data_IF_305554770626
#
_entry.id   IF_305554770626
#
_cell.length_a   1.000
_cell.length_b   1.000
_cell.length_c   1.000
_cell.angle_alpha   90.00
_cell.angle_beta   90.00
_cell.angle_gamma   90.00
#
_symmetry.space_group_name_H-M   'P 1'
#
loop_
_entity.id
_entity.type
_entity.pdbx_description
1 polymer ?
#
# COMPACT_ATOMS: atom_id res chain seq x y z
N UNK A 1 -20.94 3.64 -54.27
CA UNK A 1 -20.34 3.00 -54.61
C UNK A 1 -18.88 3.16 -53.94
N UNK A 2 -18.60 2.71 -52.79
CA UNK A 2 -17.19 3.29 -52.04
C UNK A 2 -16.25 2.12 -51.55
N UNK A 3 -15.42 1.43 -51.94
CA UNK A 3 -15.02 -0.15 -51.90
C UNK A 3 -14.21 0.80 -50.58
N UNK A 4 -13.89 -0.21 -49.61
CA UNK A 4 -13.33 0.07 -48.21
C UNK A 4 -12.54 -0.97 -48.06
N UNK A 5 -11.05 -1.08 -48.52
CA UNK A 5 -10.03 -1.79 -48.54
C UNK A 5 -9.68 -1.75 -46.74
N UNK A 6 -10.29 -2.98 -46.13
CA UNK A 6 -9.69 -2.96 -44.68
C UNK A 6 -7.73 -4.01 -44.63
N UNK A 7 -6.47 -2.60 -44.88
CA UNK A 7 -5.66 -3.34 -44.54
C UNK A 7 -5.13 -3.68 -43.13
N UNK A 8 -5.60 -5.28 -43.21
CA UNK A 8 -5.06 -5.43 -41.76
C UNK A 8 -3.38 -5.48 -41.55
N UNK A 9 -2.82 -4.84 -40.65
CA UNK A 9 -1.21 -4.67 -40.03
C UNK A 9 -1.31 -5.94 -39.62
N UNK A 10 0.02 -6.78 -40.00
CA UNK A 10 0.34 -7.97 -39.73
C UNK A 10 1.33 -7.68 -38.50
N UNK A 11 1.04 -7.64 -37.42
CA UNK A 11 1.79 -8.36 -36.16
C UNK A 11 2.05 -9.86 -35.61
N UNK A 12 3.30 -9.98 -36.45
CA UNK A 12 3.98 -11.17 -36.43
C UNK A 12 4.26 -10.84 -34.44
N UNK A 13 3.43 -12.40 -33.87
CA UNK A 13 3.22 -12.30 -32.98
C UNK A 13 4.47 -13.72 -32.57
N UNK A 14 5.32 -13.57 -32.13
CA UNK A 14 6.83 -13.94 -31.90
C UNK A 14 6.42 -15.48 -31.67
N UNK A 15 6.80 -16.46 -31.76
CA UNK A 15 6.39 -18.24 -30.76
C UNK A 15 7.27 -18.19 -29.44
N UNK A 16 6.76 -18.91 -28.29
CA UNK A 16 7.06 -19.15 -27.07
C UNK A 16 8.11 -19.96 -27.01
N UNK A 17 9.06 -20.40 -28.28
CA UNK A 17 10.25 -21.40 -28.51
C UNK A 17 11.38 -20.21 -28.86
N UNK A 18 10.99 -18.71 -29.27
CA UNK A 18 11.54 -18.31 -29.94
C UNK A 18 12.57 -17.06 -28.62
N UNK A 19 11.41 -16.83 -27.92
CA UNK A 19 11.72 -16.28 -26.57
C UNK A 19 13.07 -17.40 -25.76
N UNK A 20 12.76 -17.83 -25.89
CA UNK A 20 13.32 -19.32 -24.95
C UNK A 20 15.12 -19.65 -25.35
N UNK A 21 14.99 -19.44 -26.95
CA UNK A 21 16.29 -19.76 -27.37
C UNK A 21 17.87 -18.23 -26.94
N UNK A 22 16.67 -17.04 -27.15
CA UNK A 22 17.34 -15.92 -26.58
C UNK A 22 17.80 -15.50 -25.35
N UNK A 23 17.21 -15.89 -24.20
CA UNK A 23 17.18 -16.28 -22.91
C UNK A 23 18.49 -17.01 -22.46
N UNK A 24 18.51 -18.18 -22.99
CA UNK A 24 19.62 -19.26 -22.87
C UNK A 24 21.06 -18.32 -23.62
N UNK A 25 21.27 -17.53 -24.86
CA UNK A 25 22.28 -17.17 -25.14
C UNK A 25 22.52 -15.31 -24.62
N UNK A 26 21.54 -15.26 -23.67
CA UNK A 26 21.99 -13.76 -22.57
C UNK A 26 22.38 -14.43 -21.52
N UNK A 27 21.86 -15.50 -20.97
CA UNK A 27 22.70 -16.12 -19.40
C UNK A 27 23.74 -16.24 -19.80
N UNK A 28 24.34 -17.29 -20.82
CA UNK A 28 25.15 -17.56 -21.41
C UNK A 28 26.46 -16.65 -21.58
N UNK A 29 26.40 -14.82 -21.26
CA UNK A 29 27.39 -13.80 -21.46
C UNK A 29 27.65 -13.31 -20.28
N UNK A 30 26.85 -13.55 -19.00
CA UNK A 30 27.34 -12.53 -17.90
C UNK A 30 28.25 -13.11 -17.05
N UNK A 31 29.42 -12.74 -17.13
CA UNK A 31 30.63 -13.00 -16.45
C UNK A 31 30.27 -13.84 -14.83
N UNK A 32 30.92 -14.64 -14.15
CA UNK A 32 30.84 -15.19 -12.83
C UNK A 32 30.64 -14.05 -11.91
N UNK A 33 31.47 -12.84 -12.03
CA UNK A 33 31.58 -12.07 -11.09
C UNK A 33 30.23 -11.30 -10.89
N UNK A 34 29.80 -10.85 -12.41
CA UNK A 34 28.33 -10.16 -12.30
C UNK A 34 27.25 -10.82 -11.52
N UNK A 35 27.22 -12.47 -11.97
CA UNK A 35 26.14 -13.11 -11.44
C UNK A 35 26.33 -12.27 -9.86
N UNK A 36 27.43 -13.30 -9.69
CA UNK A 36 27.57 -13.26 -7.86
C UNK A 36 27.28 -12.11 -7.61
N UNK A 37 27.82 -10.54 -8.15
CA UNK A 37 27.01 -9.06 -7.22
C UNK A 37 25.46 -8.65 -7.60
N UNK A 38 24.98 -9.43 -8.80
CA UNK A 38 23.40 -9.43 -8.80
C UNK A 38 22.91 -10.81 -7.71
N UNK A 39 23.68 -11.59 -7.30
CA UNK A 39 22.51 -12.44 -6.13
C UNK A 39 23.15 -11.88 -4.67
N UNK A 40 24.10 -10.87 -4.82
CA UNK A 40 24.43 -10.36 -3.36
C UNK A 40 23.13 -9.38 -3.32
N UNK A 41 23.31 -8.36 -4.49
CA UNK A 41 22.24 -7.39 -4.57
C UNK A 41 20.87 -8.04 -4.13
N UNK A 42 20.53 -8.90 -4.93
CA UNK A 42 19.28 -9.21 -4.14
C UNK A 42 18.80 -9.73 -3.12
N UNK A 43 19.88 -11.04 -2.40
CA UNK A 43 19.90 -10.71 -0.90
C UNK A 43 19.83 -9.56 -0.04
N UNK A 44 20.60 -8.46 -0.37
CA UNK A 44 20.48 -7.49 0.41
C UNK A 44 19.49 -6.62 0.09
N UNK A 45 18.40 -6.67 -0.83
CA UNK A 45 17.50 -6.48 -1.21
C UNK A 45 16.15 -7.04 -0.66
N UNK A 46 16.15 -8.09 -0.63
CA UNK A 46 15.66 -9.05 0.58
C UNK A 46 15.46 -8.96 2.06
N UNK A 47 16.64 -8.87 2.26
CA UNK A 47 16.63 -8.49 3.61
C UNK A 47 16.37 -7.08 4.31
N UNK A 48 16.58 -6.37 3.34
CA UNK A 48 16.27 -4.78 3.95
C UNK A 48 14.05 -5.04 3.94
N UNK A 49 13.80 -5.82 2.93
CA UNK A 49 12.41 -5.43 2.62
C UNK A 49 11.60 -6.59 3.98
N UNK A 50 11.74 -7.90 4.26
CA UNK A 50 12.37 -8.49 5.30
C UNK A 50 12.00 -7.96 6.31
N UNK A 51 13.18 -6.92 7.02
CA UNK A 51 13.33 -6.56 7.84
C UNK A 51 12.20 -5.33 8.30
N UNK A 52 11.76 -4.65 7.11
CA UNK A 52 10.71 -3.50 7.31
C UNK A 52 9.39 -4.44 6.93
N UNK A 53 9.32 -5.49 6.95
CA UNK A 53 7.42 -6.20 7.12
C UNK A 53 8.01 -6.66 8.85
N UNK A 54 8.87 -7.38 9.23
CA UNK A 54 8.93 -7.82 10.55
C UNK A 54 8.90 -6.42 11.71
N UNK A 55 9.20 -5.34 11.03
CA UNK A 55 8.92 -4.10 11.53
C UNK A 55 7.17 -3.71 11.61
N UNK A 56 6.88 -3.61 10.78
CA UNK A 56 5.52 -3.11 10.71
C UNK A 56 4.35 -3.86 10.70
N UNK A 57 4.60 -5.25 10.79
CA UNK A 57 3.60 -6.28 11.57
C UNK A 57 2.92 -6.24 13.39
N UNK A 58 3.83 -5.42 14.06
CA UNK A 58 4.02 -5.45 15.08
C UNK A 58 3.71 -4.77 16.03
N UNK A 59 3.93 -3.31 15.62
CA UNK A 59 4.46 -2.34 16.06
C UNK A 59 3.76 -1.00 15.47
N UNK A 60 3.02 -0.26 15.97
CA UNK A 60 2.83 1.25 15.45
C UNK A 60 4.01 1.79 15.06
N UNK A 61 4.11 3.00 14.27
CA UNK A 61 5.16 3.68 13.24
C UNK A 61 4.81 4.90 13.75
N UNK A 62 5.48 5.94 13.44
CA UNK A 62 5.21 7.28 13.35
C UNK A 62 5.31 7.19 11.55
N UNK A 63 4.11 8.48 11.49
CA UNK A 63 4.08 8.69 10.37
C UNK A 63 5.62 8.92 8.84
N UNK A 64 6.40 9.82 9.95
CA UNK A 64 7.84 10.62 8.65
C UNK A 64 8.42 8.87 8.53
N UNK A 65 8.64 7.81 9.90
CA UNK A 65 9.13 7.00 10.22
C UNK A 65 8.68 6.02 9.17
N UNK A 66 7.34 5.81 8.95
CA UNK A 66 6.52 5.00 7.78
C UNK A 66 7.09 5.05 6.59
N UNK A 67 6.70 6.74 5.96
CA UNK A 67 7.63 7.05 4.77
C UNK A 67 8.96 6.92 4.39
N UNK A 68 9.60 6.89 5.04
CA UNK A 68 11.01 6.23 5.07
C UNK A 68 10.98 4.77 4.71
N UNK A 69 10.44 3.98 5.52
CA UNK A 69 10.45 2.32 4.95
C UNK A 69 10.06 2.09 3.67
N UNK A 70 8.85 2.81 3.62
CA UNK A 70 7.91 2.54 2.07
C UNK A 70 9.04 2.43 1.17
N UNK A 71 10.17 3.00 0.79
CA UNK A 71 10.68 3.05 -0.09
C UNK A 71 11.80 1.46 -0.51
N UNK A 72 11.81 0.68 0.94
CA UNK A 72 12.34 -0.40 1.10
C UNK A 72 11.73 -1.97 1.15
N UNK A 73 9.95 -1.33 0.33
CA UNK A 73 8.85 -2.27 0.41
C UNK A 73 8.46 -2.27 -1.12
N UNK A 74 7.66 -3.36 -1.77
CA UNK A 74 7.13 -3.33 -2.75
C UNK A 74 5.19 -3.65 -2.48
N UNK A 75 4.51 -3.17 -3.74
CA UNK A 75 2.71 -4.13 -2.94
C UNK A 75 2.82 -5.27 -2.53
N UNK A 76 3.68 -6.04 -2.82
CA UNK A 76 3.37 -7.72 -2.20
C UNK A 76 3.89 -7.78 -0.85
N UNK A 77 4.91 -6.85 -0.12
CA UNK A 77 5.52 -6.92 0.44
C UNK A 77 4.24 -5.84 1.62
N UNK A 78 3.85 -5.19 1.35
CA UNK A 78 2.64 -4.24 1.79
C UNK A 78 1.20 -5.40 1.94
N UNK A 79 1.40 -6.10 1.10
CA UNK A 79 -0.07 -6.76 1.13
C UNK A 79 0.30 -7.51 2.39
N UNK A 80 1.81 -8.39 2.43
CA UNK A 80 2.08 -9.33 3.67
C UNK A 80 1.71 -8.55 4.73
N UNK A 81 2.36 -7.49 5.02
CA UNK A 81 2.02 -6.61 6.20
C UNK A 81 0.59 -6.51 6.98
N UNK A 82 -0.02 -6.01 5.72
CA UNK A 82 -1.50 -6.43 5.83
C UNK A 82 -2.45 -7.50 6.08
N UNK A 83 -1.85 -8.61 5.36
CA UNK A 83 -2.45 -9.74 6.14
C UNK A 83 -1.79 -10.49 7.53
N UNK A 84 -0.66 -10.18 7.80
CA UNK A 84 -0.16 -10.65 8.96
C UNK A 84 -1.03 -9.31 10.32
N UNK A 85 -0.80 -8.24 10.28
CA UNK A 85 -1.49 -7.69 10.81
C UNK A 85 -3.15 -7.96 11.25
N UNK A 86 -3.89 -8.65 10.01
CA UNK A 86 -5.20 -8.76 10.43
C UNK A 86 -5.35 -10.65 11.10
N UNK A 87 -4.41 -11.12 10.86
CA UNK A 87 -3.67 -12.09 11.25
C UNK A 87 -3.77 -12.26 13.09
N UNK A 88 -2.89 -11.31 13.25
CA UNK A 88 -2.70 -10.52 14.96
C UNK A 88 -3.88 -10.27 15.43
N UNK A 89 -5.25 -9.53 14.52
CA UNK A 89 -6.55 -8.76 14.88
C UNK A 89 -5.98 -7.60 15.04
N UNK A 90 -5.09 -6.70 14.49
CA UNK A 90 -4.68 -5.32 14.28
C UNK A 90 -5.38 -4.66 13.13
N UNK A 91 -5.49 -3.88 13.24
CA UNK A 91 -5.78 -2.87 11.44
C UNK A 91 -5.05 -3.23 10.52
N UNK A 92 -4.74 -3.47 9.34
CA UNK A 92 -4.04 -3.94 8.59
C UNK A 92 -3.13 -2.34 8.05
N UNK A 93 -3.72 -1.29 7.71
CA UNK A 93 -3.22 0.02 7.83
C UNK A 93 -2.64 0.17 8.91
N UNK A 94 -0.69 0.41 8.86
CA UNK A 94 0.16 0.20 9.73
C UNK A 94 0.10 1.69 10.36
N UNK A 95 0.02 2.66 10.53
CA UNK A 95 -0.66 3.42 11.05
C UNK A 95 -1.80 3.72 12.11
N UNK A 96 -2.66 2.52 11.78
CA UNK A 96 -4.03 3.05 12.67
C UNK A 96 -3.30 1.84 14.10
N UNK A 97 -3.94 1.89 15.06
CA UNK A 97 -3.15 1.53 16.59
C UNK A 97 -4.86 0.42 16.46
N UNK A 98 -6.24 0.47 16.08
CA UNK A 98 -7.12 -0.28 16.39
C UNK A 98 -6.81 -2.10 15.98
N UNK A 99 -7.68 -2.45 16.95
CA UNK A 99 -8.17 -3.65 16.93
C UNK A 99 -9.18 -3.88 15.79
N UNK A 100 -9.20 -5.24 15.33
CA UNK A 100 -10.57 -5.43 14.49
C UNK A 100 -11.50 -6.33 15.39
N UNK A 101 -12.52 -6.17 15.63
CA UNK A 101 -13.45 -5.98 16.53
C UNK A 101 -14.73 -6.69 15.73
N UNK A 102 -15.49 -7.47 15.94
CA UNK A 102 -16.04 -8.40 15.14
C UNK A 102 -16.23 -8.57 13.82
N UNK A 103 -15.38 -9.50 13.58
CA UNK A 103 -14.78 -9.70 12.25
C UNK A 103 -15.67 -10.49 11.44
N UNK A 104 -16.67 -10.42 10.58
CA UNK A 104 -17.56 -11.46 9.65
C UNK A 104 -16.87 -12.52 9.42
N UNK A 105 -17.34 -13.83 9.38
CA UNK A 105 -16.38 -15.04 9.33
C UNK A 105 -17.03 -15.72 7.60
N UNK A 106 -17.85 -15.01 7.21
CA UNK A 106 -18.01 -14.96 5.62
C UNK A 106 -17.37 -14.20 4.51
N UNK A 107 -17.19 -15.04 3.29
CA UNK A 107 -16.30 -14.27 2.55
C UNK A 107 -17.73 -13.40 1.72
N UNK A 108 -18.58 -13.21 1.21
CA UNK A 108 -19.31 -12.77 0.83
C UNK A 108 -20.42 -12.05 1.26
N UNK A 109 -20.62 -10.72 1.41
CA UNK A 109 -21.81 -10.24 1.28
C UNK A 109 -22.64 -9.67 0.12
N UNK A 110 -24.03 -9.79 0.96
CA UNK A 110 -25.46 -9.82 -0.66
C UNK A 110 -25.87 -8.57 0.51
N UNK A 111 -25.88 -7.53 -0.78
CA UNK A 111 -26.49 -6.69 -0.20
C UNK A 111 -27.78 -6.57 -1.39
N UNK A 112 -29.19 -6.23 -0.40
CA UNK A 112 -30.17 -6.54 -1.42
C UNK A 112 -30.43 -5.11 -1.61
N UNK A 113 -30.64 -3.97 -1.41
CA UNK A 113 -30.47 -2.65 -1.92
C UNK A 113 -29.92 -2.35 -3.15
N UNK A 114 -28.68 -3.24 -3.59
CA UNK A 114 -28.20 -2.71 -4.61
C UNK A 114 -27.86 -4.05 -5.64
N UNK A 115 -28.72 -4.98 -5.31
CA UNK A 115 -28.96 -6.61 -5.88
C UNK A 115 -27.64 -7.09 -6.45
N UNK A 116 -26.50 -6.68 -5.39
CA UNK A 116 -24.93 -7.02 -5.52
C UNK A 116 -24.65 -7.78 -4.73
N UNK A 117 -23.61 -8.73 -5.00
CA UNK A 117 -22.71 -9.82 -4.18
C UNK A 117 -21.21 -9.39 -4.39
N UNK A 118 -20.70 -8.82 -3.20
CA UNK A 118 -19.64 -7.86 -2.82
C UNK A 118 -18.55 -9.48 -1.75
N UNK A 119 -17.48 -9.55 -2.48
CA UNK A 119 -16.11 -10.34 -2.03
C UNK A 119 -15.66 -8.91 -1.03
N UNK A 120 -15.64 -9.61 0.60
CA UNK A 120 -15.26 -8.71 1.96
C UNK A 120 -13.66 -8.77 2.62
N UNK A 121 -13.37 -10.25 1.23
CA UNK A 121 -12.16 -10.80 1.96
C UNK A 121 -10.80 -9.46 2.28
N UNK A 122 -10.48 -8.70 1.40
CA UNK A 122 -9.90 -7.75 1.96
C UNK A 122 -10.63 -6.48 2.72
N UNK A 123 -11.83 -6.02 2.40
CA UNK A 123 -12.36 -4.92 3.60
C UNK A 123 -12.16 -5.31 4.90
N UNK A 124 -12.62 -6.98 5.30
CA UNK A 124 -12.32 -7.08 7.14
C UNK A 124 -11.06 -6.84 7.35
N UNK A 125 -9.83 -6.75 7.04
CA UNK A 125 -8.99 -6.25 7.22
C UNK A 125 -8.46 -5.16 7.57
N UNK A 126 -9.69 -4.46 8.19
CA UNK A 126 -9.40 -3.15 8.72
C UNK A 126 -10.82 -2.45 9.32
N UNK A 127 -10.12 -1.96 10.47
CA UNK A 127 -11.30 -1.66 11.69
C UNK A 127 -12.68 -0.59 10.67
N UNK A 128 -12.29 -0.02 9.84
CA UNK A 128 -12.84 0.88 9.26
C UNK A 128 -12.53 1.48 7.64
N UNK A 129 -13.50 1.83 6.78
CA UNK A 129 -13.84 2.34 5.66
C UNK A 129 -13.01 3.71 5.16
N UNK A 130 -11.89 4.24 6.31
CA UNK A 130 -10.89 4.89 6.16
C UNK A 130 -10.02 4.49 5.92
N UNK A 131 -9.27 2.92 7.04
CA UNK A 131 -8.48 2.74 6.97
C UNK A 131 -8.25 1.99 5.75
N UNK A 132 -8.96 1.10 5.14
CA UNK A 132 -9.77 0.86 4.16
C UNK A 132 -9.03 1.15 2.91
N UNK A 133 -9.60 2.45 2.53
CA UNK A 133 -9.28 3.53 1.59
C UNK A 133 -7.83 3.89 2.01
N UNK A 134 -7.41 4.36 2.79
CA UNK A 134 -5.90 4.86 2.99
C UNK A 134 -5.21 3.93 2.45
N UNK A 135 -5.06 2.70 3.00
CA UNK A 135 -4.85 1.51 2.63
C UNK A 135 -3.99 1.47 1.36
N UNK A 136 -5.31 1.22 0.83
CA UNK A 136 -5.16 0.93 -0.86
C UNK A 136 -4.82 1.82 -1.33
N UNK A 137 -5.44 3.33 -1.14
CA UNK A 137 -4.53 4.69 -1.68
C UNK A 137 -3.12 4.55 -1.96
N UNK A 138 -2.52 4.20 -0.25
CA UNK A 138 -0.70 3.99 -0.31
C UNK A 138 -0.57 2.56 -1.27
N UNK A 139 -0.95 1.83 -1.15
CA UNK A 139 -0.33 0.36 -1.91
C UNK A 139 -0.40 0.50 -3.39
N UNK A 140 -0.89 1.63 -4.38
CA UNK A 140 -1.59 2.26 -5.31
C UNK A 140 -0.60 2.66 -5.73
N UNK A 141 0.23 3.51 -4.91
CA UNK A 141 1.39 4.17 -4.90
C UNK A 141 2.78 3.43 -4.78
N UNK A 142 2.75 2.41 -4.35
CA UNK A 142 4.14 1.42 -4.09
C UNK A 142 4.23 1.07 -5.43
N UNK A 143 5.60 0.66 -6.05
CA UNK A 143 6.16 -0.40 -7.15
C UNK A 143 5.77 -1.61 -6.81
N UNK A 144 5.42 -2.20 -7.82
CA UNK A 144 5.70 -3.78 -7.76
C UNK A 144 6.89 -4.19 -8.73
N UNK A 145 7.54 -3.60 -8.63
CA UNK A 145 9.58 -4.20 -9.27
C UNK A 145 9.69 -4.21 -8.29
N UNK A 146 10.78 -5.25 -8.39
CA UNK A 146 11.72 -6.17 -7.11
C UNK A 146 12.40 -4.99 -6.99
N UNK A 147 12.89 -4.94 -5.65
CA UNK A 147 13.47 -3.89 -5.04
C UNK A 147 15.27 -3.87 -6.04
N UNK A 148 15.70 -4.78 -6.15
CA UNK A 148 17.09 -4.99 -6.71
C UNK A 148 16.97 -4.69 -7.99
N UNK A 149 16.17 -4.22 -8.85
CA UNK A 149 16.05 -3.87 -10.21
C UNK A 149 16.29 -2.33 -10.00
N UNK A 150 15.69 -1.53 -9.00
CA UNK A 150 15.34 0.13 -8.88
C UNK A 150 16.56 1.05 -9.06
N UNK A 151 17.61 0.64 -9.85
CA UNK A 151 18.51 1.37 -9.41
C UNK A 151 18.70 2.74 -10.11
N UNK A 152 17.57 2.81 -11.67
CA UNK A 152 17.43 3.71 -12.25
C UNK A 152 16.37 4.20 -12.30
N UNK A 153 15.00 3.56 -11.31
CA UNK A 153 13.75 4.08 -11.60
C UNK A 153 13.43 5.42 -10.61
N UNK A 154 12.54 5.95 -11.05
CA UNK A 154 12.10 7.18 -10.06
C UNK A 154 11.37 7.05 -9.20
N UNK A 155 11.47 6.94 -8.24
CA UNK A 155 10.49 6.61 -7.01
C UNK A 155 9.37 7.29 -6.84
N UNK A 156 8.00 6.78 -6.78
CA UNK A 156 6.98 7.65 -6.60
C UNK A 156 7.16 8.80 -5.53
N UNK A 157 6.58 9.85 -5.62
CA UNK A 157 6.40 10.67 -3.86
C UNK A 157 4.90 10.59 -3.48
N UNK A 158 5.34 9.52 -2.28
CA UNK A 158 3.96 8.96 -1.63
C UNK A 158 3.57 9.80 -0.76
N UNK A 159 2.38 9.55 -0.84
CA UNK A 159 1.27 10.66 0.05
C UNK A 159 0.37 9.78 0.32
N UNK A 160 0.06 10.28 1.95
CA UNK A 160 -1.02 9.60 2.52
C UNK A 160 -2.43 10.65 2.81
N UNK A 161 -3.27 9.83 3.24
CA UNK A 161 -4.47 10.80 3.09
C UNK A 161 -4.48 11.12 4.22
N UNK A 162 -5.32 11.99 4.79
CA UNK A 162 -5.61 12.12 6.12
C UNK A 162 -6.30 11.03 6.96
N UNK A 163 -5.44 10.44 7.83
CA UNK A 163 -5.68 9.49 8.95
C UNK A 163 -6.35 10.26 10.11
N UNK A 164 -7.81 9.85 10.78
CA UNK A 164 -8.47 10.36 11.97
C UNK A 164 -8.02 8.96 12.55
N UNK A 165 -6.61 8.63 13.12
CA UNK A 165 -6.44 8.07 14.10
C UNK A 165 -7.26 8.12 15.29
N UNK A 166 -8.17 6.83 15.87
CA UNK A 166 -8.94 6.94 17.07
C UNK A 166 -8.95 8.08 18.26
N UNK A 167 -7.60 9.11 18.33
CA UNK A 167 -8.12 10.19 19.39
C UNK A 167 -9.61 10.54 18.97
N UNK A 168 -10.05 10.24 20.58
CA UNK A 168 -12.00 10.88 20.71
C UNK A 168 -11.51 12.12 20.85
N UNK A 169 -11.68 13.14 20.00
CA UNK A 169 -11.45 14.56 20.77
C UNK A 169 -12.86 14.68 21.51
N UNK A 170 -12.30 14.47 22.70
CA UNK A 170 -12.92 15.56 23.92
C UNK A 170 -13.07 16.27 24.54
N UNK A 171 -11.35 17.39 23.86
CA UNK A 171 -11.23 18.81 24.26
C UNK A 171 -11.18 19.44 23.16
N UNK A 172 -12.40 19.89 22.99
CA UNK A 172 -12.33 21.35 22.38
C UNK A 172 -13.54 22.05 22.58
N UNK A 173 -14.06 22.10 23.61
CA UNK A 173 -15.11 23.01 24.05
C UNK A 173 -15.06 23.70 25.29
N UNK A 174 -13.57 23.31 26.09
CA UNK A 174 -13.27 24.42 27.40
C UNK A 174 -12.53 25.69 26.91
N UNK A 175 -12.11 25.56 25.89
CA UNK A 175 -11.11 26.60 25.78
C UNK A 175 -11.89 27.69 25.38
N UNK A 176 -13.21 27.10 24.49
CA UNK A 176 -13.78 28.81 24.01
C UNK A 176 -14.64 29.26 25.05
N UNK A 177 -15.00 28.63 26.24
CA UNK A 177 -15.46 29.42 27.01
C UNK A 177 -14.94 30.20 28.25
N UNK A 178 -13.90 30.50 28.20
CA UNK A 178 -12.55 31.05 28.78
C UNK A 178 -12.78 32.52 28.34
N UNK A 179 -13.23 32.77 27.07
CA UNK A 179 -13.31 33.78 26.18
C UNK A 179 -14.58 34.65 26.33
N UNK A 180 -15.36 34.09 27.05
CA UNK A 180 -16.73 34.80 26.79
C UNK A 180 -16.46 35.82 28.37
N UNK A 181 -15.89 35.81 29.17
CA UNK A 181 -16.44 36.21 30.65
C UNK A 181 -15.16 37.60 30.70
N UNK A 182 -14.76 38.25 30.17
CA UNK A 182 -13.61 39.55 30.24
C UNK A 182 -14.51 40.45 28.94
N UNK A 183 -15.51 40.75 28.92
CA UNK A 183 -16.14 41.90 27.94
C UNK A 183 -17.25 43.08 28.55
N UNK A 184 -17.57 42.80 29.83
CA UNK A 184 -18.82 43.68 30.45
C UNK A 184 -18.20 44.05 31.76
N UNK A 185 -16.75 44.76 32.01
CA UNK A 185 -16.85 45.75 33.31
C UNK A 185 -15.98 47.05 32.74
N UNK A 186 -16.27 47.42 31.93
CA UNK A 186 -16.21 48.92 31.39
C UNK A 186 -16.70 49.84 30.66
N UNK A 187 -17.85 50.15 31.22
CA UNK A 187 -18.86 51.75 30.82
C UNK A 187 -18.98 51.91 31.78
N UNK A 188 -18.85 52.35 32.82
CA UNK A 188 -19.41 53.41 34.06
C UNK A 188 -18.30 54.99 34.30
N UNK A 189 -18.80 56.06 33.20
CA UNK A 189 -18.50 57.27 33.71
C UNK A 189 -19.69 58.02 33.12
#
# INVERSE_FOLDING_TARGET
>A
MATIDSKSSNQTIKSPRSLRSNKKNRISKLSKEQLDTALKKKRECNRKALKVVEELIDQHIDQDLFLEKLKDINQCHYDDIVDERSITKLCGYPLCKEFLTNVPVKQYYISTATNTVYDITERKKFCNNSCFKSSNYLKDQLLTSPLWLRDQEILPKIKLLPHRSGVKQENETLEKLSLLTIEDSVVGK
#
